data_IF_997091199435
#
_entry.id   IF_997091199435
#
_cell.length_a   1.000
_cell.length_b   1.000
_cell.length_c   1.000
_cell.angle_alpha   90.00
_cell.angle_beta   90.00
_cell.angle_gamma   90.00
#
_symmetry.space_group_name_H-M   'P 1'
#
loop_
_entity.id
_entity.type
_entity.pdbx_description
1 polymer ?
#
# COMPACT_ATOMS: atom_id res chain seq x y z
N UNK A 1 -46.51 24.03 35.10
CA UNK A 1 -45.99 24.39 34.17
C UNK A 1 -44.85 24.12 34.11
N UNK A 2 -44.24 25.29 35.25
CA UNK A 2 -42.55 25.46 35.48
C UNK A 2 -41.76 23.85 35.57
N UNK A 3 -41.83 23.39 36.21
CA UNK A 3 -41.60 21.51 36.42
C UNK A 3 -41.61 20.92 35.35
N UNK A 4 -42.35 20.78 34.40
CA UNK A 4 -42.68 19.89 33.18
C UNK A 4 -41.25 20.65 32.12
N UNK A 5 -41.09 22.13 32.28
CA UNK A 5 -39.97 22.69 31.14
C UNK A 5 -39.17 22.05 31.62
N UNK A 6 -38.50 22.13 32.79
CA UNK A 6 -37.16 22.00 33.43
C UNK A 6 -36.30 20.16 33.33
N UNK A 7 -37.65 19.21 33.00
CA UNK A 7 -37.50 18.05 32.94
C UNK A 7 -37.19 17.83 31.05
N UNK A 8 -37.63 18.51 30.56
CA UNK A 8 -37.42 18.28 29.20
C UNK A 8 -35.75 19.11 28.51
N UNK A 9 -35.50 19.87 29.55
CA UNK A 9 -34.12 20.30 28.75
C UNK A 9 -33.17 19.75 30.00
N UNK A 10 -33.34 19.05 30.48
CA UNK A 10 -32.09 18.12 31.46
C UNK A 10 -32.17 16.58 30.30
N UNK A 11 -33.34 16.54 29.95
CA UNK A 11 -33.29 15.19 28.83
C UNK A 11 -32.72 15.71 27.83
N UNK A 12 -32.70 16.59 27.62
CA UNK A 12 -31.91 17.21 25.95
C UNK A 12 -30.28 17.17 26.28
N UNK A 13 -30.50 17.80 27.43
CA UNK A 13 -29.00 18.05 27.68
C UNK A 13 -28.04 16.95 28.13
N UNK A 14 -28.57 15.81 28.54
CA UNK A 14 -27.96 14.28 28.15
C UNK A 14 -27.83 13.84 27.27
N UNK A 15 -29.21 13.45 26.56
CA UNK A 15 -28.87 12.94 24.59
C UNK A 15 -27.71 13.84 24.13
N UNK A 16 -27.60 15.48 24.29
CA UNK A 16 -26.87 15.65 23.60
C UNK A 16 -25.03 15.58 24.42
N UNK A 17 -24.99 15.34 25.55
CA UNK A 17 -24.22 14.46 25.78
C UNK A 17 -23.53 13.14 25.56
N UNK A 18 -24.50 12.59 25.38
CA UNK A 18 -23.91 11.29 25.26
C UNK A 18 -23.13 11.17 23.65
N UNK A 19 -24.07 12.08 22.73
CA UNK A 19 -23.52 12.04 20.87
C UNK A 19 -22.17 12.69 20.66
N UNK A 20 -21.62 13.26 21.92
CA UNK A 20 -19.96 13.57 21.86
C UNK A 20 -19.31 12.58 21.98
N UNK A 21 -19.87 11.40 22.64
CA UNK A 21 -18.36 10.34 22.97
C UNK A 21 -17.91 9.36 21.95
N UNK A 22 -18.72 10.15 20.18
CA UNK A 22 -18.50 8.66 19.39
C UNK A 22 -17.94 9.54 18.04
N UNK A 23 -17.56 10.68 18.51
CA UNK A 23 -17.02 11.39 17.41
C UNK A 23 -15.52 11.29 17.93
N UNK A 24 -14.64 10.68 18.46
CA UNK A 24 -13.46 10.52 17.81
C UNK A 24 -12.70 9.88 16.93
N UNK A 25 -13.18 10.07 15.94
CA UNK A 25 -11.83 9.48 14.70
C UNK A 25 -10.79 9.18 15.59
N UNK A 26 -10.41 8.04 15.90
CA UNK A 26 -9.05 7.78 17.14
C UNK A 26 -7.77 7.84 16.20
N UNK A 27 -7.18 9.19 16.56
CA UNK A 27 -5.84 9.28 15.74
C UNK A 27 -4.61 8.27 17.32
N UNK A 28 -5.17 7.24 17.08
CA UNK A 28 -4.89 6.40 18.21
C UNK A 28 -3.38 5.77 17.66
N UNK A 29 -2.59 6.33 16.69
CA UNK A 29 -1.30 5.92 16.33
C UNK A 29 -1.60 4.50 14.69
N UNK A 30 -2.74 4.88 14.44
CA UNK A 30 -3.20 4.39 13.09
C UNK A 30 -2.65 4.88 12.08
N UNK A 31 -1.75 4.33 11.84
CA UNK A 31 -0.69 4.39 10.61
C UNK A 31 -1.59 4.17 9.64
N UNK A 32 -1.27 4.74 8.20
CA UNK A 32 -2.10 4.78 6.81
C UNK A 32 -3.44 4.80 6.58
N UNK A 33 -3.86 6.15 6.67
CA UNK A 33 -5.50 6.00 5.62
C UNK A 33 -4.76 6.86 4.32
N UNK A 34 -4.48 5.58 3.35
CA UNK A 34 -5.02 6.20 2.08
C UNK A 34 -5.66 5.13 0.95
N UNK A 35 -7.26 5.71 1.02
CA UNK A 35 -8.12 4.77 0.60
C UNK A 35 -7.68 4.53 -0.44
N UNK A 36 -6.69 4.08 -0.94
CA UNK A 36 -6.41 3.41 -2.86
C UNK A 36 -6.79 2.16 -2.86
N UNK A 37 -7.50 1.38 -2.21
CA UNK A 37 -8.01 -0.45 -2.12
C UNK A 37 -9.26 -0.20 -2.38
N UNK A 38 -9.40 -0.14 -3.19
CA UNK A 38 -11.49 0.59 -2.97
C UNK A 38 -11.72 1.02 -1.50
N UNK A 39 -11.40 1.87 -0.81
CA UNK A 39 -11.77 1.82 1.09
C UNK A 39 -11.03 0.93 1.93
N UNK A 40 -10.47 0.10 1.31
CA UNK A 40 -9.90 -0.89 2.46
C UNK A 40 -8.22 0.18 3.30
N UNK A 41 -8.42 -0.19 4.51
CA UNK A 41 -7.65 0.65 5.29
C UNK A 41 -6.90 -0.91 5.58
N UNK A 42 -4.84 -0.68 5.53
CA UNK A 42 -3.99 -1.08 6.47
C UNK A 42 -3.44 -0.80 7.56
N UNK A 43 -3.45 -1.30 8.70
CA UNK A 43 -2.69 -0.63 9.59
C UNK A 43 -1.99 -1.81 10.29
N UNK A 44 -0.92 -0.86 10.65
CA UNK A 44 0.58 -1.71 10.92
C UNK A 44 1.00 -1.42 11.94
N UNK A 45 1.81 -2.49 12.77
CA UNK A 45 2.28 -1.62 14.06
C UNK A 45 3.22 -3.17 14.61
N UNK A 46 4.33 -2.77 15.64
CA UNK A 46 5.06 -3.62 16.26
C UNK A 46 4.51 -4.75 17.32
N UNK A 47 3.45 -5.03 17.53
CA UNK A 47 2.63 -5.71 18.59
C UNK A 47 1.68 -6.73 17.96
N UNK A 48 1.19 -6.52 16.68
CA UNK A 48 -0.13 -7.18 16.32
C UNK A 48 -0.12 -7.31 14.60
N UNK A 49 1.29 -6.61 14.05
CA UNK A 49 1.27 -6.78 12.58
C UNK A 49 0.51 -5.74 11.56
N UNK A 50 0.31 -6.63 10.55
CA UNK A 50 -0.84 -5.90 9.19
C UNK A 50 -1.75 -6.59 9.77
N UNK A 51 -2.77 -5.43 9.61
CA UNK A 51 -4.55 -5.47 9.78
C UNK A 51 -4.93 -4.83 8.97
N UNK A 52 -6.04 -5.49 7.56
CA UNK A 52 -6.61 -5.25 6.90
C UNK A 52 -8.13 -4.83 7.26
N UNK A 53 -8.62 -3.63 7.36
CA UNK A 53 -10.10 -3.56 7.66
C UNK A 53 -10.52 -2.56 6.19
N UNK A 54 -11.96 -2.97 5.98
CA UNK A 54 -12.73 -2.48 4.72
C UNK A 54 -13.31 -1.33 5.13
N UNK A 55 -13.79 -0.70 4.23
CA UNK A 55 -14.43 0.73 4.32
C UNK A 55 -15.45 1.06 6.06
N UNK A 56 -15.81 0.09 6.32
CA UNK A 56 -16.81 0.46 7.61
C UNK A 56 -15.78 -0.62 8.69
N UNK A 57 -14.67 -0.27 8.73
CA UNK A 57 -13.58 -0.85 10.07
C UNK A 57 -13.98 -2.29 10.07
N UNK A 58 -14.60 -3.15 9.43
CA UNK A 58 -14.72 -4.65 9.15
C UNK A 58 -13.47 -5.09 8.93
N UNK A 59 -13.16 -6.21 10.01
CA UNK A 59 -11.94 -6.67 10.04
C UNK A 59 -12.16 -7.93 9.03
N UNK A 60 -11.18 -8.31 8.13
CA UNK A 60 -10.45 -8.55 6.89
C UNK A 60 -10.01 -9.59 6.83
N UNK A 61 -8.45 -9.52 7.25
CA UNK A 61 -7.56 -10.58 7.63
C UNK A 61 -6.38 -9.66 8.99
N UNK A 62 -5.06 -10.58 9.48
CA UNK A 62 -4.21 -9.81 10.19
C UNK A 62 -2.98 -10.64 9.72
N UNK A 63 -1.75 -10.08 9.91
CA UNK A 63 -0.60 -10.77 9.22
C UNK A 63 0.26 -10.75 10.18
N UNK A 64 0.38 -11.46 11.35
CA UNK A 64 1.12 -11.02 12.62
C UNK A 64 2.34 -11.29 11.98
N UNK A 65 3.24 -9.63 13.38
CA UNK A 65 4.01 -9.35 13.17
C UNK A 65 5.80 -10.45 13.28
N UNK A 66 5.18 -11.46 13.83
CA UNK A 66 6.13 -12.54 13.77
C UNK A 66 6.18 -13.04 12.79
N UNK A 67 5.61 -13.18 12.07
CA UNK A 67 5.66 -13.77 10.70
C UNK A 67 6.12 -12.66 9.07
N UNK A 68 5.76 -11.44 9.72
CA UNK A 68 6.34 -10.41 8.84
C UNK A 68 8.12 -9.93 9.45
N UNK A 69 8.58 -10.38 10.95
CA UNK A 69 9.94 -10.18 11.06
C UNK A 69 10.80 -11.49 10.37
N UNK A 70 10.26 -12.97 10.79
CA UNK A 70 10.78 -14.12 9.67
C UNK A 70 10.87 -13.75 8.42
N UNK A 71 9.98 -13.10 7.91
CA UNK A 71 10.32 -12.92 6.02
C UNK A 71 11.27 -11.81 6.17
N UNK A 72 11.22 -10.71 6.93
CA UNK A 72 12.45 -9.91 6.59
C UNK A 72 13.73 -10.16 6.67
N UNK A 73 13.72 -11.24 7.99
CA UNK A 73 15.24 -12.05 8.60
C UNK A 73 15.64 -13.16 7.18
N UNK A 74 14.52 -13.30 6.76
CA UNK A 74 15.07 -14.45 5.45
C UNK A 74 15.06 -13.38 4.47
N UNK A 75 14.50 -12.38 3.83
CA UNK A 75 14.89 -11.67 2.84
C UNK A 75 16.50 -10.76 3.05
N UNK A 76 16.49 -10.80 4.07
CA UNK A 76 17.86 -9.88 4.39
C UNK A 76 18.85 -10.90 4.22
N UNK A 77 19.18 -11.85 4.88
CA UNK A 77 19.55 -13.27 4.94
C UNK A 77 19.71 -13.40 3.32
N UNK A 78 19.10 -13.64 2.28
CA UNK A 78 19.10 -14.23 1.15
C UNK A 78 19.27 -12.89 0.23
N UNK A 79 19.31 -11.66 0.52
CA UNK A 79 19.44 -10.40 -0.33
C UNK A 79 18.22 -10.44 -1.32
N UNK A 80 16.88 -10.79 -1.09
CA UNK A 80 15.84 -10.86 -2.23
C UNK A 80 14.39 -10.23 -1.75
N UNK A 81 13.27 -10.56 -2.56
CA UNK A 81 11.79 -10.03 -2.23
C UNK A 81 11.42 -11.46 -1.84
N UNK A 82 10.32 -11.18 -1.02
CA UNK A 82 9.56 -12.00 -0.50
C UNK A 82 8.34 -11.60 -0.37
N UNK A 83 7.24 -12.64 -0.76
CA UNK A 83 5.95 -12.54 -0.77
C UNK A 83 4.95 -13.31 0.37
N UNK A 84 4.01 -12.47 1.74
CA UNK A 84 3.14 -13.13 2.11
C UNK A 84 1.97 -13.33 1.81
N UNK A 85 1.33 -13.88 1.46
CA UNK A 85 -0.21 -14.12 0.97
C UNK A 85 -1.10 -13.75 2.47
N UNK A 86 -1.66 -12.40 2.35
CA UNK A 86 -2.34 -11.98 3.55
C UNK A 86 -3.88 -12.39 3.68
N UNK A 87 -4.35 -12.45 2.29
CA UNK A 87 -5.68 -12.79 2.47
C UNK A 87 -6.56 -11.81 1.33
N UNK A 88 -7.82 -11.90 2.06
CA UNK A 88 -8.56 -11.26 0.62
C UNK A 88 -9.21 -9.87 1.10
N UNK A 89 -8.58 -8.93 0.44
CA UNK A 89 -9.68 -7.50 0.55
C UNK A 89 -10.84 -7.85 0.15
N UNK A 90 -11.63 -6.00 0.12
CA UNK A 90 -13.08 -6.04 -0.73
C UNK A 90 -12.44 -6.89 -1.94
N UNK A 91 -11.91 -6.32 -2.92
CA UNK A 91 -12.22 -6.32 -4.10
C UNK A 91 -11.30 -7.16 -4.89
N UNK A 92 -10.33 -8.34 -4.08
CA UNK A 92 -9.46 -9.01 -4.48
C UNK A 92 -8.13 -9.46 -3.71
N UNK A 93 -7.79 -10.49 -3.98
CA UNK A 93 -6.65 -10.86 -2.82
C UNK A 93 -5.47 -10.00 -2.83
N UNK A 94 -4.86 -9.58 -1.76
CA UNK A 94 -4.26 -9.10 -1.31
C UNK A 94 -2.25 -9.72 -0.89
N UNK A 95 -1.34 -8.98 -0.99
CA UNK A 95 -0.29 -9.93 -0.50
C UNK A 95 0.63 -8.71 0.07
N UNK A 96 1.16 -8.86 1.06
CA UNK A 96 2.47 -8.19 1.46
C UNK A 96 3.89 -8.71 1.08
N UNK A 97 4.48 -7.67 0.17
CA UNK A 97 6.22 -8.32 -0.82
C UNK A 97 7.22 -7.35 0.08
N UNK A 98 7.80 -7.82 0.75
CA UNK A 98 9.31 -7.57 2.00
C UNK A 98 9.92 -7.62 0.78
N UNK A 99 10.94 -6.34 0.72
CA UNK A 99 12.69 -6.28 -0.34
C UNK A 99 12.88 -6.09 1.11
N UNK A 100 14.66 -6.79 0.78
CA UNK A 100 15.25 -6.17 1.35
C UNK A 100 17.03 -6.98 0.22
N UNK A 101 18.11 -5.42 0.07
CA UNK A 101 18.48 -5.82 -0.74
C UNK A 101 19.41 -5.01 -0.59
N UNK A 102 20.95 -5.41 -0.99
CA UNK A 102 22.42 -4.74 -0.33
C UNK A 102 22.69 -3.60 -0.51
N UNK A 103 22.69 -2.38 0.25
CA UNK A 103 22.33 -1.36 -0.13
C UNK A 103 21.32 -0.63 -0.03
N UNK A 104 20.27 -1.18 0.37
CA UNK A 104 18.98 -0.57 -0.04
C UNK A 104 18.21 -0.71 1.63
N UNK A 105 17.22 0.16 1.93
CA UNK A 105 16.59 0.04 3.15
C UNK A 105 15.60 -0.76 3.07
N UNK A 106 15.58 -2.33 3.82
CA UNK A 106 14.45 -2.72 3.72
C UNK A 106 13.03 -2.19 3.69
N UNK A 107 12.01 -2.89 3.15
CA UNK A 107 10.42 -1.70 2.58
C UNK A 107 9.59 -3.44 2.66
N UNK A 108 8.36 -2.85 3.54
CA UNK A 108 7.19 -3.42 3.31
C UNK A 108 6.37 -2.86 2.60
N UNK A 109 5.58 -3.88 1.64
CA UNK A 109 4.76 -2.98 0.15
C UNK A 109 2.95 -3.43 0.53
N UNK A 110 1.99 -3.31 0.70
CA UNK A 110 0.86 -3.85 0.20
C UNK A 110 0.74 -3.77 -1.27
N UNK A 111 0.19 -5.25 -1.91
CA UNK A 111 -0.58 -5.05 -3.03
C UNK A 111 -1.84 -5.52 -2.84
N UNK A 112 -2.91 -4.64 -3.61
CA UNK A 112 -4.18 -5.22 -3.67
C UNK A 112 -4.48 -4.61 -4.30
N UNK A 113 -6.52 -4.96 -4.43
CA UNK A 113 -7.21 -4.38 -5.70
C UNK A 113 -7.79 -3.58 -5.47
N UNK A 114 -8.30 -2.46 -6.36
CA UNK A 114 -9.06 -1.17 -6.44
C UNK A 114 -10.37 -1.92 -6.52
N UNK A 115 -12.01 -1.19 -6.88
CA UNK A 115 -12.97 -1.42 -7.07
C UNK A 115 -13.28 -1.54 -8.81
N UNK A 116 -12.16 -1.25 -9.28
CA UNK A 116 -12.17 -1.60 -10.54
C UNK A 116 -10.85 -2.31 -11.17
N UNK A 117 -10.53 -3.25 -10.06
CA UNK A 117 -9.69 -5.04 -10.08
C UNK A 117 -8.97 -4.20 -10.45
N UNK A 118 -7.56 -3.12 -10.31
CA UNK A 118 -6.78 -2.70 -10.78
C UNK A 118 -5.49 -3.15 -9.46
N UNK A 119 -4.73 -3.66 -9.69
CA UNK A 119 -3.56 -3.83 -8.29
C UNK A 119 -3.17 -2.14 -8.24
N UNK A 120 -3.39 -2.13 -6.65
CA UNK A 120 -2.49 -0.72 -6.51
C UNK A 120 -1.25 -1.57 -5.70
N UNK A 121 -0.34 -0.24 -5.50
CA UNK A 121 0.79 -0.49 -4.09
C UNK A 121 1.03 0.35 -3.10
N UNK A 122 1.37 0.26 -1.94
CA UNK A 122 1.65 0.83 -1.19
C UNK A 122 2.74 0.15 -0.14
N UNK A 123 3.69 1.21 -0.03
CA UNK A 123 5.03 0.89 0.70
C UNK A 123 5.19 1.82 1.98
N UNK A 124 5.36 0.99 2.92
CA UNK A 124 5.82 1.34 4.45
C UNK A 124 7.22 1.20 4.70
N UNK A 125 7.53 2.68 6.24
CA UNK A 125 9.28 2.01 6.20
C UNK A 125 8.55 0.94 7.01
N UNK A 126 9.81 0.12 7.66
CA UNK A 126 9.61 -0.91 9.01
C UNK A 126 9.77 -0.82 10.04
N UNK A 127 9.66 0.68 10.60
CA UNK A 127 9.57 1.20 11.47
C UNK A 127 7.87 1.66 11.62
N UNK A 128 7.02 1.29 10.45
CA UNK A 128 5.63 1.72 10.91
C UNK A 128 5.30 3.01 10.80
N UNK A 129 6.38 3.96 10.64
CA UNK A 129 5.93 5.51 10.71
C UNK A 129 4.94 6.04 9.87
N UNK A 130 4.10 6.84 10.11
CA UNK A 130 3.31 7.03 8.85
C UNK A 130 3.36 7.77 7.90
N UNK A 131 3.33 6.78 6.77
CA UNK A 131 3.25 8.04 5.31
C UNK A 131 2.53 8.78 5.79
N UNK A 132 3.05 10.57 6.05
CA UNK A 132 1.73 11.23 5.87
C UNK A 132 1.18 11.46 4.68
N UNK A 133 0.00 11.83 3.95
CA UNK A 133 -0.58 11.70 2.79
C UNK A 133 0.31 12.24 2.19
N UNK A 134 0.40 11.24 0.96
CA UNK A 134 1.49 10.99 0.13
C UNK A 134 1.48 12.90 -1.12
N UNK A 135 2.16 13.70 -0.33
CA UNK A 135 2.20 14.87 -1.49
C UNK A 135 2.68 14.46 -3.12
N UNK A 136 1.96 13.71 -4.10
CA UNK A 136 1.64 13.22 -4.91
C UNK A 136 3.47 13.20 -5.17
N UNK A 137 4.55 12.19 -5.31
CA UNK A 137 5.75 12.01 -5.80
C UNK A 137 5.47 12.01 -7.45
N UNK A 138 5.51 13.77 -8.17
CA UNK A 138 5.63 13.50 -9.15
C UNK A 138 6.52 12.35 -9.85
N UNK A 139 6.11 10.94 -10.44
CA UNK A 139 7.06 10.60 -10.93
C UNK A 139 7.75 11.56 -11.80
N UNK A 140 8.58 11.70 -11.89
CA UNK A 140 9.43 12.67 -12.81
C UNK A 140 9.71 11.61 -13.77
N UNK A 141 8.63 11.43 -14.98
CA UNK A 141 9.44 10.59 -16.18
C UNK A 141 10.83 10.76 -16.78
N UNK A 142 11.81 10.03 -16.11
CA UNK A 142 12.97 10.14 -16.76
C UNK A 142 12.67 11.24 -18.17
N UNK A 143 13.17 11.89 -18.21
CA UNK A 143 13.29 12.62 -19.88
C UNK A 143 14.21 11.70 -19.99
N UNK A 144 13.63 11.14 -20.83
CA UNK A 144 14.42 10.05 -22.07
C UNK A 144 15.25 11.20 -22.63
N UNK A 145 16.48 11.66 -22.83
CA UNK A 145 17.75 12.04 -23.44
C UNK A 145 17.31 11.53 -25.00
N UNK A 146 17.21 11.78 -26.43
CA UNK A 146 16.89 11.47 -27.22
C UNK A 146 18.37 11.31 -27.42
N UNK A 147 18.47 9.65 -27.16
CA UNK A 147 19.55 8.77 -27.93
C UNK A 147 19.36 8.36 -29.27
N UNK A 148 20.05 9.78 -29.98
CA UNK A 148 20.34 9.61 -31.51
C UNK A 148 20.77 7.90 -31.53
N UNK A 149 20.20 7.06 -31.80
CA UNK A 149 21.15 5.82 -32.31
C UNK A 149 20.75 5.79 -33.78
N UNK A 150 22.07 5.61 -34.53
CA UNK A 150 21.96 5.81 -35.86
C UNK A 150 21.11 4.44 -36.48
N UNK A 151 20.23 5.11 -37.68
CA UNK A 151 19.59 3.76 -37.91
C UNK A 151 20.61 3.11 -39.11
N UNK A 152 20.70 1.66 -38.87
CA UNK A 152 21.51 1.16 -39.71
C UNK A 152 20.60 1.28 -40.99
N UNK A 153 20.86 1.92 -41.90
CA UNK A 153 20.44 1.56 -43.05
C UNK A 153 20.58 0.52 -44.29
N UNK A 154 19.69 -0.54 -44.11
CA UNK A 154 19.59 -1.77 -44.78
C UNK A 154 19.00 -1.61 -46.16
N UNK A 155 19.37 -1.23 -46.85
CA UNK A 155 19.09 -1.14 -48.49
C UNK A 155 18.99 -2.82 -48.78
N UNK A 156 17.39 -3.24 -48.98
CA UNK A 156 17.32 -4.13 -49.53
C UNK A 156 17.34 -3.95 -51.42
N UNK A 157 18.71 -4.44 -51.50
CA UNK A 157 18.53 -4.75 -52.95
C UNK A 157 18.17 -6.21 -53.58
N UNK A 158 17.02 -5.97 -54.26
CA UNK A 158 16.14 -7.50 -54.56
C UNK A 158 17.47 -8.09 -55.54
N UNK A 159 18.29 -9.08 -55.00
CA UNK A 159 18.67 -10.36 -55.49
C UNK A 159 19.68 -10.67 -54.93
N UNK A 160 19.83 -12.42 -54.41
CA UNK A 160 20.88 -13.27 -54.20
C UNK A 160 21.40 -13.16 -52.40
N UNK A 161 21.55 -14.21 -51.94
CA UNK A 161 21.81 -14.77 -50.99
C UNK A 161 22.81 -14.16 -50.40
N UNK A 162 22.49 -13.75 -48.47
CA UNK A 162 23.73 -12.92 -48.00
C UNK A 162 23.18 -13.97 -46.41
N UNK A 163 24.13 -14.31 -45.88
CA UNK A 163 24.36 -14.79 -44.21
C UNK A 163 24.44 -13.30 -43.20
N UNK A 164 23.86 -13.13 -42.64
CA UNK A 164 24.06 -12.14 -41.30
C UNK A 164 25.11 -12.53 -40.32
N UNK A 165 26.40 -13.26 -39.83
CA UNK A 165 26.99 -13.43 -38.46
C UNK A 165 26.26 -12.78 -37.59
N UNK A 166 26.12 -13.80 -36.56
CA UNK A 166 25.66 -13.59 -34.62
C UNK A 166 27.22 -12.58 -34.23
N UNK A 167 26.62 -11.38 -33.71
CA UNK A 167 27.67 -10.64 -32.84
C UNK A 167 28.08 -11.21 -31.84
N UNK A 168 29.29 -11.63 -31.04
CA UNK A 168 29.67 -11.66 -29.62
C UNK A 168 30.20 -10.76 -29.10
N UNK A 169 29.79 -10.37 -28.12
CA UNK A 169 30.45 -9.74 -27.24
C UNK A 169 29.77 -10.10 -25.37
#
# INVERSE_FOLDING_TARGET
MKTRVTLIFALLATMIAMTSLFVQAQDDGRINMVGHFGGDNLYCDATDGCTLLNDHGEFLWNVPQATIDETFAMACEDGFSYDIEAGWGTYGPSVLHISCYEGYEPTLTLKAFDEHGKINEIQFPQNYVPVMPMQAHSTAVPTMSPTSTPIPTCYASVSALSICPANKD
#
